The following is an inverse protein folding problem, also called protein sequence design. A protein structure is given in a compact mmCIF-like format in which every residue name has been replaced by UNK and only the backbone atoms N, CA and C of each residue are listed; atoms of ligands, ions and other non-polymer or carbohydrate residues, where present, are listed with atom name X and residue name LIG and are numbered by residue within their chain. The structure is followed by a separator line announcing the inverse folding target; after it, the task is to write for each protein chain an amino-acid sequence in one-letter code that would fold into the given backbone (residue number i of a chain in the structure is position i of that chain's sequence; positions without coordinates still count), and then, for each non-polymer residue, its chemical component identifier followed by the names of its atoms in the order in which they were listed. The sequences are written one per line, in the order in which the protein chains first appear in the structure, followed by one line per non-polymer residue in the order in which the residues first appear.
data_IF_333566022694
#
_entry.id   IF_333566022694
#
_cell.length_a   1.000
_cell.length_b   1.000
_cell.length_c   1.000
_cell.angle_alpha   90.00
_cell.angle_beta   90.00
_cell.angle_gamma   90.00
#
_symmetry.space_group_name_H-M   'P 1'
#
loop_
_entity.id
_entity.type
_entity.pdbx_description
1 polymer ?
#
# COMPACT_ATOMS: atom_id res chain seq x y z
N UNK A 1 -19.54 -8.38 -30.71
CA UNK A 1 -18.36 -7.56 -29.70
C UNK A 1 -17.52 -8.22 -28.83
N UNK A 2 -16.08 -8.25 -29.31
CA UNK A 2 -15.53 -8.51 -28.39
C UNK A 2 -13.65 -7.73 -29.17
N UNK A 3 -13.78 -6.80 -28.18
CA UNK A 3 -12.48 -6.13 -27.57
C UNK A 3 -12.19 -5.67 -26.84
N UNK A 4 -11.20 -6.04 -25.84
CA UNK A 4 -9.61 -5.93 -25.83
C UNK A 4 -8.71 -6.97 -25.54
N UNK A 5 -7.87 -7.48 -25.95
CA UNK A 5 -6.56 -8.22 -25.84
C UNK A 5 -5.91 -7.76 -26.57
N UNK A 6 -5.66 -6.82 -27.14
CA UNK A 6 -4.29 -6.58 -28.19
C UNK A 6 -3.79 -6.08 -27.63
N UNK A 7 -3.73 -5.45 -26.31
CA UNK A 7 -2.82 -3.68 -26.19
C UNK A 7 -1.60 -4.92 -25.12
N UNK A 8 -1.52 -5.68 -24.91
CA UNK A 8 -0.57 -6.40 -24.25
C UNK A 8 0.15 -7.46 -24.81
N UNK A 9 0.56 -7.44 -26.08
CA UNK A 9 1.62 -8.18 -27.02
C UNK A 9 2.49 -7.42 -27.70
N UNK A 10 2.37 -6.40 -28.06
CA UNK A 10 3.07 -5.40 -28.87
C UNK A 10 4.53 -4.97 -28.55
N UNK A 11 5.05 -5.33 -27.44
CA UNK A 11 6.45 -5.27 -27.18
C UNK A 11 6.80 -6.50 -27.35
N UNK A 12 7.16 -7.35 -27.68
CA UNK A 12 7.49 -9.21 -27.39
C UNK A 12 8.06 -9.34 -28.84
N UNK A 13 8.61 -8.49 -29.73
CA UNK A 13 9.65 -8.84 -30.63
C UNK A 13 10.84 -7.66 -31.01
N UNK A 14 11.54 -8.52 -30.28
CA UNK A 14 13.55 -8.40 -30.90
C UNK A 14 14.57 -9.07 -30.21
N UNK A 15 15.31 -9.37 -30.68
CA UNK A 15 16.42 -9.77 -30.62
C UNK A 15 16.53 -11.18 -30.04
N UNK A 16 16.76 -12.38 -30.04
CA UNK A 16 17.57 -13.70 -29.79
C UNK A 16 18.87 -13.37 -29.71
N UNK A 17 19.23 -13.02 -28.54
CA UNK A 17 20.71 -13.19 -28.26
C UNK A 17 21.31 -13.22 -26.55
N UNK A 18 21.68 -13.68 -26.46
CA UNK A 18 22.13 -13.44 -24.99
C UNK A 18 22.35 -12.33 -24.41
N UNK A 19 22.04 -11.81 -24.39
CA UNK A 19 21.81 -10.10 -23.41
C UNK A 19 21.29 -10.39 -21.73
N UNK A 20 22.33 -10.59 -21.38
CA UNK A 20 22.38 -9.85 -19.74
C UNK A 20 22.02 -8.55 -19.53
N UNK A 21 20.56 -8.73 -19.52
CA UNK A 21 19.40 -7.15 -20.04
C UNK A 21 19.74 -6.44 -19.13
N UNK A 22 20.19 -5.32 -19.49
CA UNK A 22 21.13 -3.80 -19.07
C UNK A 22 19.93 -3.27 -19.18
N UNK A 23 19.00 -3.84 -18.26
CA UNK A 23 17.59 -2.63 -17.85
C UNK A 23 17.47 -2.66 -16.74
N UNK A 24 17.28 -1.08 -16.17
CA UNK A 24 17.29 -0.35 -15.03
C UNK A 24 16.39 -0.11 -14.80
N UNK A 25 14.60 -0.01 -15.35
CA UNK A 25 13.71 0.37 -14.77
C UNK A 25 12.77 -0.91 -14.43
N UNK A 26 12.25 -1.02 -13.76
CA UNK A 26 10.84 -1.65 -13.67
C UNK A 26 9.40 -1.16 -13.47
N UNK A 27 8.69 -1.88 -13.56
CA UNK A 27 7.35 -1.53 -13.74
C UNK A 27 6.66 -2.42 -12.70
N UNK A 28 5.84 -2.38 -11.54
CA UNK A 28 4.93 -3.31 -11.30
C UNK A 28 3.48 -3.18 -10.86
N UNK A 29 2.94 -4.25 -11.08
CA UNK A 29 1.63 -3.90 -10.51
C UNK A 29 1.37 -4.81 -8.88
N UNK A 30 0.99 -4.50 -7.93
CA UNK A 30 0.52 -5.28 -6.73
C UNK A 30 -0.83 -5.34 -6.91
N UNK A 31 -1.91 -6.46 -6.96
CA UNK A 31 -3.25 -6.75 -6.97
C UNK A 31 -3.61 -6.51 -5.85
N UNK A 32 -2.87 -7.62 -4.64
CA UNK A 32 -2.90 -7.89 -3.67
C UNK A 32 -1.80 -7.28 -2.72
N UNK A 33 -2.26 -5.93 -2.37
CA UNK A 33 -1.37 -5.46 -1.37
C UNK A 33 -1.72 -5.33 0.11
N UNK A 34 -1.86 -5.96 1.15
CA UNK A 34 -2.04 -5.69 2.55
C UNK A 34 -1.36 -4.76 3.13
N UNK A 35 -1.46 -3.38 3.36
CA UNK A 35 -0.24 -2.33 3.72
C UNK A 35 -1.03 -1.96 4.87
N UNK A 36 -0.36 -0.92 5.56
CA UNK A 36 -0.75 -0.33 7.27
C UNK A 36 -1.78 -1.40 7.90
N UNK A 37 -1.35 -2.71 7.95
CA UNK A 37 -1.75 -3.69 8.98
C UNK A 37 -1.11 -3.13 10.58
N UNK A 38 -1.84 -2.43 10.99
CA UNK A 38 -1.90 -1.97 12.64
C UNK A 38 -1.77 -3.05 13.57
N UNK A 39 -0.08 -3.35 13.83
CA UNK A 39 0.10 -4.51 14.77
C UNK A 39 -0.51 -4.64 16.20
N UNK A 40 -1.31 -3.86 16.64
CA UNK A 40 -2.26 -3.51 18.07
C UNK A 40 -3.44 -3.56 17.96
N UNK A 41 -3.94 -4.70 18.96
CA UNK A 41 -5.95 -4.38 18.49
C UNK A 41 -6.21 -3.33 19.07
N UNK A 42 -6.67 -2.25 17.97
CA UNK A 42 -8.02 -1.25 18.27
C UNK A 42 -8.77 -1.93 17.62
N UNK A 43 -10.37 -1.58 18.42
CA UNK A 43 -11.20 -1.89 17.08
C UNK A 43 -11.61 -1.39 16.10
N UNK A 44 -10.85 -0.43 15.73
CA UNK A 44 -11.01 0.51 14.69
C UNK A 44 -10.11 0.51 13.45
N UNK A 45 -9.08 -0.39 13.82
CA UNK A 45 -8.06 -0.44 12.73
C UNK A 45 -8.36 -1.35 11.58
N UNK A 46 -8.48 -1.41 10.38
CA UNK A 46 -9.14 -1.77 9.23
C UNK A 46 -7.95 -2.01 8.79
N UNK A 47 -8.52 -3.33 7.60
CA UNK A 47 -7.73 -4.22 6.86
C UNK A 47 -8.37 -4.52 5.71
N UNK A 48 -7.87 -3.77 4.46
CA UNK A 48 -8.32 -4.43 3.19
C UNK A 48 -7.22 -4.20 2.29
N UNK A 49 -7.81 -5.21 1.44
CA UNK A 49 -6.87 -5.42 0.04
C UNK A 49 -7.02 -3.96 -0.82
N UNK A 50 -5.84 -3.65 -0.62
CA UNK A 50 -5.19 -2.26 -1.60
C UNK A 50 -4.45 -3.05 -2.86
N UNK A 51 -4.82 -1.85 -4.01
CA UNK A 51 -4.23 -2.21 -5.29
C UNK A 51 -2.93 -0.99 -4.82
N UNK A 52 -1.74 -1.61 -6.10
CA UNK A 52 -0.58 -0.83 -5.87
C UNK A 52 0.00 -0.74 -7.22
N UNK A 53 0.83 0.39 -6.79
CA UNK A 53 1.51 0.51 -8.84
C UNK A 53 3.14 0.31 -7.73
N UNK A 54 4.38 -0.17 -8.68
CA UNK A 54 5.79 0.22 -8.19
C UNK A 54 6.07 0.70 -9.39
N UNK A 55 7.44 1.78 -9.15
CA UNK A 55 8.04 1.96 -10.01
C UNK A 55 9.69 1.49 -9.20
N UNK A 56 10.24 1.23 -10.17
CA UNK A 56 12.05 1.33 -9.69
C UNK A 56 12.79 1.61 -11.09
N UNK A 57 14.12 2.43 -10.03
CA UNK A 57 15.09 2.78 -10.44
C UNK A 57 16.38 1.92 -10.26
N UNK A 58 17.04 0.61 -11.13
CA UNK A 58 18.74 0.46 -10.61
C UNK A 58 19.85 1.77 -10.90
N UNK A 59 20.21 2.78 -9.83
CA UNK A 59 21.10 3.57 -10.01
C UNK A 59 22.37 3.03 -10.30
N UNK A 60 22.65 1.82 -9.33
CA UNK A 60 24.06 1.28 -9.03
C UNK A 60 24.63 0.34 -10.21
N UNK A 61 25.76 0.97 -10.46
CA UNK A 61 26.43 0.20 -11.77
C UNK A 61 26.53 -1.17 -11.45
N UNK A 62 27.13 -1.47 -10.00
CA UNK A 62 26.94 -2.97 -9.71
C UNK A 62 25.49 -3.51 -9.79
N UNK A 63 24.23 -2.89 -9.99
CA UNK A 63 23.19 -3.76 -9.78
C UNK A 63 22.24 -3.77 -8.20
N UNK A 64 23.32 -3.85 -7.36
CA UNK A 64 23.30 -3.69 -6.15
C UNK A 64 22.12 -2.29 -5.07
N UNK A 65 21.64 -1.38 -6.03
CA UNK A 65 20.90 -0.41 -5.21
C UNK A 65 19.87 -0.15 -5.91
N UNK A 66 18.55 0.12 -5.58
CA UNK A 66 17.60 0.88 -6.43
C UNK A 66 17.20 1.91 -5.36
N UNK A 67 16.29 2.99 -6.42
CA UNK A 67 15.39 3.69 -6.18
C UNK A 67 14.06 3.14 -6.35
N UNK A 68 13.05 3.35 -5.54
CA UNK A 68 11.42 2.67 -5.73
C UNK A 68 10.57 4.17 -5.05
N UNK A 69 9.55 3.55 -5.58
CA UNK A 69 8.58 4.26 -5.61
C UNK A 69 7.19 3.63 -5.80
N UNK A 70 7.26 3.28 -4.95
CA UNK A 70 5.51 2.79 -4.81
C UNK A 70 4.50 3.53 -4.23
N UNK A 71 3.25 3.05 -4.75
CA UNK A 71 2.08 4.50 -5.11
C UNK A 71 0.88 2.68 -3.84
N UNK A 72 0.13 3.60 -3.84
CA UNK A 72 -1.03 2.32 -2.83
C UNK A 72 -2.37 3.07 -2.99
N UNK A 73 -2.98 2.15 -3.05
CA UNK A 73 -4.91 2.90 -3.32
C UNK A 73 -5.38 2.44 -2.43
N UNK A 74 -6.29 2.12 -1.59
CA UNK A 74 -7.41 1.36 -0.62
C UNK A 74 -8.29 1.97 -1.28
N UNK A 75 -9.39 0.88 -0.64
CA UNK A 75 -11.11 1.23 -0.70
C UNK A 75 -11.42 0.84 0.90
N UNK A 76 -11.73 1.23 1.87
CA UNK A 76 -12.39 0.90 3.12
C UNK A 76 -13.14 0.84 2.95
N UNK A 77 -14.11 -0.61 3.47
CA UNK A 77 -15.48 -0.71 3.26
C UNK A 77 -16.18 -2.06 4.38
N UNK A 78 -16.54 -1.92 5.14
CA UNK A 78 -16.44 -3.01 5.99
C UNK A 78 -18.38 -2.64 6.50
N UNK A 79 -19.03 -3.48 7.02
CA UNK A 79 -20.57 -3.57 7.28
C UNK A 79 -20.35 -4.34 8.33
N UNK A 80 -20.53 -4.63 9.52
CA UNK A 80 -21.52 -5.18 10.97
C UNK A 80 -23.12 -5.28 10.81
N UNK A 81 -23.15 -6.37 10.86
CA UNK A 81 -25.00 -6.77 11.31
C UNK A 81 -25.43 -6.41 12.35
N UNK A 82 -25.01 -5.34 13.01
CA UNK A 82 -25.20 -4.64 14.46
C UNK A 82 -25.86 -3.13 13.67
N UNK A 83 -25.77 -2.72 12.36
CA UNK A 83 -25.80 -1.66 11.00
C UNK A 83 -25.11 -0.61 11.27
N UNK A 84 -23.86 -1.18 11.76
CA UNK A 84 -21.98 -0.45 12.21
C UNK A 84 -21.76 -0.07 9.99
N UNK A 85 -21.64 0.22 9.42
CA UNK A 85 -21.25 0.81 8.59
C UNK A 85 -19.57 1.55 8.44
N UNK A 86 -18.73 1.48 7.72
CA UNK A 86 -17.50 1.94 7.61
C UNK A 86 -17.42 2.27 6.16
N UNK A 87 -16.75 3.33 5.58
CA UNK A 87 -16.52 3.73 4.11
C UNK A 87 -15.57 5.08 3.76
N UNK A 88 -14.70 4.32 3.41
CA UNK A 88 -13.40 5.21 2.25
C UNK A 88 -12.52 4.97 1.80
N UNK A 89 -11.79 5.61 1.81
CA UNK A 89 -10.26 5.57 0.89
C UNK A 89 -9.29 5.73 1.33
N UNK A 90 -8.12 5.06 1.52
CA UNK A 90 -6.97 5.31 1.68
C UNK A 90 -5.93 5.73 0.49
N UNK A 91 -5.11 6.53 0.62
CA UNK A 91 -3.69 6.84 -0.47
C UNK A 91 -2.71 6.92 0.31
N UNK A 92 -1.68 6.40 0.03
CA UNK A 92 -0.46 6.34 0.29
C UNK A 92 1.01 6.13 -0.75
N UNK A 93 2.14 6.96 -0.61
CA UNK A 93 3.22 6.87 -1.21
C UNK A 93 3.78 6.51 -0.16
N UNK A 94 5.11 5.71 -1.14
CA UNK A 94 6.23 5.02 -0.07
C UNK A 94 7.69 5.05 -0.89
N UNK A 95 8.04 6.13 -1.17
CA UNK A 95 9.76 6.65 -1.79
C UNK A 95 10.68 5.59 -0.96
N UNK A 96 11.07 5.21 -1.30
CA UNK A 96 12.49 4.25 -0.65
C UNK A 96 13.94 3.93 -1.66
N UNK A 97 14.77 2.87 -0.97
CA UNK A 97 15.77 2.31 -1.27
C UNK A 97 16.20 1.18 -0.92
N UNK A 98 16.06 0.52 -2.07
CA UNK A 98 16.18 -1.14 -2.42
C UNK A 98 17.59 -1.77 -2.46
N UNK A 99 18.04 -2.54 -1.42
CA UNK A 99 19.14 -3.34 -1.80
C UNK A 99 19.19 -4.81 -2.87
N UNK A 100 20.04 -4.76 -3.29
CA UNK A 100 20.32 -6.37 -3.31
C UNK A 100 21.33 -7.15 -3.47
N UNK A 101 21.74 -8.00 -1.79
CA UNK A 101 22.99 -8.85 -1.79
C UNK A 101 23.52 -9.35 -2.84
N UNK A 102 22.93 -9.49 -3.73
CA UNK A 102 23.19 -10.69 -5.23
C UNK A 102 23.89 -9.60 -6.50
N UNK A 103 24.30 -10.25 -7.32
CA UNK A 103 25.39 -9.39 -7.68
C UNK A 103 25.04 -9.22 -9.58
N UNK A 104 24.12 -9.98 -9.81
CA UNK A 104 24.15 -10.30 -11.40
C UNK A 104 22.55 -10.69 -11.94
N UNK A 105 21.63 -11.10 -11.13
CA UNK A 105 20.21 -11.04 -11.06
C UNK A 105 19.38 -10.79 -10.02
N UNK A 106 18.81 -9.15 -10.73
CA UNK A 106 17.63 -8.28 -9.78
C UNK A 106 16.36 -8.82 -10.24
N UNK A 107 16.02 -10.09 -11.73
CA UNK A 107 14.94 -10.37 -11.49
C UNK A 107 14.66 -11.69 -10.46
N UNK A 108 15.83 -12.54 -9.85
CA UNK A 108 15.67 -13.81 -9.43
C UNK A 108 16.01 -13.51 -8.04
N UNK A 109 15.67 -13.23 -7.00
CA UNK A 109 16.47 -12.80 -5.73
C UNK A 109 15.66 -12.26 -4.46
N UNK A 110 16.49 -12.01 -3.50
CA UNK A 110 16.21 -11.49 -2.50
C UNK A 110 16.65 -9.88 -2.34
N UNK A 111 16.03 -8.92 -2.23
CA UNK A 111 15.88 -7.92 -1.53
C UNK A 111 15.51 -6.93 -0.28
N UNK A 112 16.46 -6.27 0.14
CA UNK A 112 15.82 -5.47 1.31
C UNK A 112 15.42 -3.75 1.12
N UNK A 113 14.48 -3.22 1.43
CA UNK A 113 14.40 -1.80 0.96
C UNK A 113 13.69 -1.47 2.53
N UNK A 114 14.58 -0.18 2.32
CA UNK A 114 13.88 1.15 3.30
C UNK A 114 13.10 2.08 2.76
N UNK A 115 11.99 2.19 2.83
CA UNK A 115 10.80 3.25 2.54
C UNK A 115 10.59 4.11 3.58
N UNK A 116 10.41 5.57 2.89
CA UNK A 116 9.30 6.40 3.96
C UNK A 116 8.09 6.11 3.70
N UNK A 117 7.41 6.61 4.42
CA UNK A 117 5.76 6.19 4.49
C UNK A 117 5.11 7.70 4.48
N UNK A 118 4.22 8.14 3.86
CA UNK A 118 3.31 9.64 3.76
C UNK A 118 2.14 8.90 2.76
N UNK A 119 1.39 9.57 3.75
CA UNK A 119 -0.48 8.88 3.68
C UNK A 119 -1.21 9.49 4.02
N UNK A 120 -2.20 9.50 3.38
CA UNK A 120 -3.92 10.17 4.04
C UNK A 120 -4.87 8.89 3.94
N UNK A 121 -5.89 9.24 5.01
CA UNK A 121 -7.30 7.88 4.37
C UNK A 121 -8.23 9.04 4.72
N UNK A 122 -9.23 9.08 4.56
CA UNK A 122 -10.51 9.62 4.61
C UNK A 122 -11.32 8.17 4.80
N UNK A 123 -12.75 8.50 5.71
CA UNK A 123 -13.50 7.70 5.69
C UNK A 123 -14.31 8.01 6.45
N UNK A 124 -15.89 7.25 6.69
CA UNK A 124 -17.20 7.96 7.15
C UNK A 124 -17.48 6.47 7.86
N UNK A 125 -18.20 6.77 9.10
CA UNK A 125 -18.62 5.58 9.89
C UNK A 125 -19.76 6.14 10.15
N UNK A 126 -20.96 4.83 10.82
CA UNK A 126 -22.49 5.12 11.29
C UNK A 126 -22.38 4.06 12.01
N UNK A 127 -22.48 4.36 12.79
CA UNK A 127 -22.54 3.61 14.75
C UNK A 127 -24.66 3.65 15.63
N UNK A 128 -24.57 2.91 15.50
CA UNK A 128 -26.33 2.74 16.06
C UNK A 128 -26.48 4.31 16.60
N UNK A 129 -25.50 5.07 17.45
CA UNK A 129 -25.67 5.83 18.16
C UNK A 129 -24.62 7.77 17.88
N UNK A 130 -24.29 6.93 16.43
CA UNK A 130 -23.18 8.35 16.19
C UNK A 130 -22.31 7.98 15.13
N UNK A 131 -22.71 8.82 14.19
CA UNK A 131 -22.06 9.34 12.96
C UNK A 131 -20.69 10.00 12.69
N UNK A 132 -19.18 10.23 12.11
CA UNK A 132 -18.72 10.90 12.03
C UNK A 132 -17.88 10.37 10.99
N UNK A 133 -17.00 11.58 10.50
CA UNK A 133 -16.16 11.64 9.55
C UNK A 133 -14.56 11.80 9.88
N UNK A 134 -13.92 11.10 9.29
CA UNK A 134 -12.35 11.06 9.95
C UNK A 134 -11.36 10.93 8.89
N UNK A 135 -10.63 11.79 8.69
CA UNK A 135 -9.24 12.48 8.41
C UNK A 135 -7.89 12.16 9.13
N UNK A 136 -7.27 10.98 7.86
CA UNK A 136 -5.91 10.24 9.01
C UNK A 136 -4.81 11.01 7.92
N UNK A 137 -3.32 11.23 8.47
CA UNK A 137 -2.54 11.67 7.80
C UNK A 137 -1.68 10.73 8.30
N UNK A 138 -0.36 10.26 7.98
CA UNK A 138 0.50 9.93 8.41
C UNK A 138 1.75 9.58 7.93
N UNK A 139 2.89 9.68 8.48
CA UNK A 139 4.07 9.74 8.14
C UNK A 139 5.21 8.44 8.68
N UNK A 140 5.55 8.17 7.93
CA UNK A 140 6.82 6.88 8.54
C UNK A 140 7.91 6.02 8.18
N UNK A 141 7.98 5.10 8.22
CA UNK A 141 8.59 4.00 7.88
C UNK A 141 8.99 2.65 7.72
N UNK A 142 8.96 2.26 6.58
CA UNK A 142 8.81 0.66 6.72
C UNK A 142 9.78 0.12 5.77
N UNK A 143 10.46 -1.45 6.45
CA UNK A 143 11.70 -1.89 6.32
C UNK A 143 11.15 -3.15 5.19
N UNK A 144 10.84 -3.09 4.13
CA UNK A 144 10.88 -4.35 3.19
C UNK A 144 11.82 -5.21 2.63
N UNK A 145 11.07 -6.70 2.79
CA UNK A 145 12.08 -7.74 2.36
C UNK A 145 10.68 -8.44 1.33
N UNK A 146 11.78 -8.58 0.22
CA UNK A 146 10.99 -8.85 -1.56
C UNK A 146 12.18 -10.11 -1.50
N UNK A 147 11.11 -10.79 -2.59
CA UNK A 147 11.62 -12.15 -3.25
C UNK A 147 11.36 -11.71 -4.46
N UNK A 148 12.48 -11.87 -5.47
CA UNK A 148 11.91 -11.70 -6.86
C UNK A 148 12.22 -12.96 -7.56
N UNK A 149 10.96 -13.95 -8.09
CA UNK A 149 10.89 -14.94 -9.02
C UNK A 149 10.25 -14.28 -10.45
N UNK A 150 11.47 -14.98 -11.19
CA UNK A 150 11.63 -14.73 -12.66
C UNK A 150 10.84 -15.24 -13.71
N UNK A 151 9.49 -15.10 -13.70
CA UNK A 151 8.73 -15.89 -14.61
C UNK A 151 8.83 -15.67 -16.24
N UNK A 152 10.15 -14.73 -16.96
CA UNK A 152 10.10 -14.49 -18.27
C UNK A 152 11.16 -13.85 -18.50
N UNK A 153 11.78 -13.70 -19.20
CA UNK A 153 13.17 -12.95 -19.59
C UNK A 153 12.98 -11.22 -18.78
N UNK A 154 11.75 -11.05 -19.13
CA UNK A 154 11.68 -9.08 -18.38
C UNK A 154 10.18 -9.60 -17.72
N UNK A 155 9.46 -10.50 -17.10
CA UNK A 155 8.94 -10.55 -16.04
C UNK A 155 9.10 -11.01 -15.11
N UNK A 156 9.13 -10.37 -13.35
CA UNK A 156 9.27 -11.43 -12.58
C UNK A 156 7.73 -11.31 -11.58
N UNK A 157 7.72 -11.88 -11.05
CA UNK A 157 6.65 -12.15 -9.49
C UNK A 157 7.19 -11.81 -8.36
N UNK A 158 7.13 -10.94 -7.78
CA UNK A 158 7.42 -10.27 -6.08
C UNK A 158 6.50 -10.21 -5.06
N UNK A 159 6.30 -11.60 -4.46
CA UNK A 159 5.79 -10.80 -2.40
C UNK A 159 7.34 -10.36 -2.41
N UNK A 160 6.10 -9.35 -1.17
CA UNK A 160 7.09 -8.51 -0.12
C UNK A 160 6.38 -8.67 0.68
N UNK A 161 6.98 -8.60 1.99
CA UNK A 161 6.79 -8.50 3.61
C UNK A 161 7.63 -7.22 4.08
N UNK A 162 6.88 -6.79 4.81
CA UNK A 162 7.29 -5.60 5.29
C UNK A 162 6.80 -5.04 6.91
N UNK A 163 7.74 -4.39 7.58
CA UNK A 163 7.29 -4.33 9.14
C UNK A 163 7.72 -2.43 8.98
N UNK A 164 7.02 -1.69 10.17
CA UNK A 164 7.42 -0.52 10.12
C UNK A 164 6.65 0.11 11.06
N UNK A 165 6.79 1.66 11.62
CA UNK A 165 6.25 2.28 12.22
C UNK A 165 5.35 3.65 11.43
N UNK A 166 4.75 3.80 11.92
CA UNK A 166 4.19 5.20 11.37
C UNK A 166 3.53 5.94 12.48
N UNK A 167 3.47 7.59 12.58
CA UNK A 167 3.10 8.72 13.14
C UNK A 167 1.57 9.10 12.35
N UNK A 168 1.02 9.24 13.22
CA UNK A 168 -0.42 9.63 12.63
C UNK A 168 -1.56 10.77 13.23
N UNK A 169 -1.90 11.53 12.73
CA UNK A 169 -2.80 12.25 13.30
C UNK A 169 -4.38 11.83 12.86
N UNK A 170 -5.29 11.99 13.72
CA UNK A 170 -6.54 11.18 13.50
C UNK A 170 -6.99 12.56 14.08
N UNK A 171 -8.24 13.20 13.15
CA UNK A 171 -9.39 14.00 13.03
C UNK A 171 -10.20 13.49 12.66
N UNK A 172 -11.44 13.55 14.31
CA UNK A 172 -12.44 12.56 14.03
C UNK A 172 -13.64 13.80 14.60
N UNK A 173 -14.96 14.29 13.38
CA UNK A 173 -15.54 14.87 13.60
C UNK A 173 -16.94 14.02 13.69
N UNK A 174 -17.80 14.10 14.38
CA UNK A 174 -18.64 13.41 15.38
C UNK A 174 -19.93 13.61 15.50
N UNK A 175 -21.15 13.22 15.40
CA UNK A 175 -22.46 13.35 16.05
C UNK A 175 -23.09 12.63 16.47
N UNK A 176 -23.20 12.28 17.71
CA UNK A 176 -24.02 11.27 18.63
C UNK A 176 -24.93 11.88 19.44
N UNK A 177 -25.83 10.61 19.82
CA UNK A 177 -27.64 10.92 20.32
C UNK A 177 -26.93 11.39 21.47
N UNK A 178 -27.66 12.12 22.17
CA UNK A 178 -27.86 12.51 23.65
C UNK A 178 -28.59 11.72 24.56
N UNK A 179 -28.12 10.60 25.37
CA UNK A 179 -28.96 9.44 25.96
C UNK A 179 -29.27 10.57 27.50
N UNK A 180 -28.61 11.51 27.59
CA UNK A 180 -28.71 12.37 29.32
C UNK A 180 -29.96 13.74 28.93
N UNK A 181 -31.33 13.09 28.59
CA UNK A 181 -32.51 13.60 29.52
C UNK A 181 -33.47 13.47 28.16
N UNK A 182 -34.55 14.16 28.39
CA UNK A 182 -36.03 14.18 27.79
C UNK A 182 -35.73 14.46 26.17
N UNK A 183 -34.93 15.38 26.10
CA UNK A 183 -34.88 15.90 24.81
C UNK A 183 -33.56 15.08 23.98
N UNK A 184 -33.50 14.34 22.75
CA UNK A 184 -32.48 13.08 22.46
C UNK A 184 -32.18 14.26 21.31
N UNK A 185 -31.30 15.41 21.54
CA UNK A 185 -30.39 16.11 20.45
C UNK A 185 -29.35 15.15 20.01
N UNK A 186 -28.94 15.44 18.76
CA UNK A 186 -27.88 15.11 18.38
C UNK A 186 -26.62 16.51 18.90
N UNK A 187 -25.85 15.83 19.00
CA UNK A 187 -24.22 16.86 19.61
C UNK A 187 -23.62 16.87 18.84
N UNK A 188 -22.77 17.33 18.57
CA UNK A 188 -21.46 17.57 17.41
C UNK A 188 -20.17 17.81 18.24
N UNK A 189 -19.01 17.20 17.93
CA UNK A 189 -17.83 16.68 18.65
C UNK A 189 -16.93 16.96 17.63
N UNK A 190 -15.59 17.50 18.11
CA UNK A 190 -14.56 17.11 17.16
C UNK A 190 -13.22 16.48 18.54
N UNK A 191 -12.95 16.06 17.64
CA UNK A 191 -11.51 14.78 18.60
C UNK A 191 -10.44 15.02 17.56
N UNK A 192 -8.94 15.76 18.33
CA UNK A 192 -7.27 15.25 17.59
C UNK A 192 -6.63 14.20 18.36
N UNK A 193 -6.65 13.04 17.74
CA UNK A 193 -5.71 12.02 18.24
C UNK A 193 -4.62 12.10 17.59
N UNK A 194 -3.15 12.22 18.08
CA UNK A 194 -2.10 11.58 17.87
C UNK A 194 -1.33 10.36 18.06
N UNK A 195 -1.18 9.41 17.30
CA UNK A 195 -0.33 8.14 18.00
C UNK A 195 0.80 7.63 16.74
N UNK A 196 1.63 6.72 17.64
CA UNK A 196 2.44 6.39 17.24
C UNK A 196 2.12 4.73 16.98
N UNK A 197 2.46 4.02 15.95
CA UNK A 197 1.65 2.79 15.57
C UNK A 197 2.43 1.89 14.67
N UNK A 198 2.90 0.42 14.85
CA UNK A 198 3.51 -0.37 14.38
C UNK A 198 2.59 -0.80 13.43
N UNK A 199 3.24 -0.71 12.18
CA UNK A 199 2.69 -1.61 11.06
C UNK A 199 3.45 -2.56 10.21
N UNK A 200 2.61 -3.55 9.72
CA UNK A 200 2.83 -4.59 8.71
C UNK A 200 2.38 -4.38 7.69
N UNK A 201 3.12 -4.73 6.47
CA UNK A 201 2.74 -4.77 5.31
C UNK A 201 3.26 -5.76 4.25
N UNK A 202 2.40 -6.45 3.13
CA UNK A 202 2.30 -8.09 2.69
C UNK A 202 1.73 -7.71 1.03
N UNK A 203 2.49 -7.94 0.29
CA UNK A 203 1.75 -7.33 -1.48
C UNK A 203 2.60 -8.91 -1.95
N UNK A 204 1.79 -8.94 -2.89
CA UNK A 204 2.12 -9.97 -3.94
C UNK A 204 2.39 -8.85 -5.60
N UNK A 205 3.15 -8.58 -6.31
CA UNK A 205 2.78 -8.07 -7.19
C UNK A 205 3.50 -8.59 -8.67
N UNK A 206 3.47 -8.31 -9.91
CA UNK A 206 4.07 -8.76 -10.99
C UNK A 206 4.50 -7.49 -11.26
N UNK A 207 5.67 -7.63 -11.85
CA UNK A 207 7.13 -6.77 -12.40
C UNK A 207 7.32 -6.71 -13.96
N UNK A 208 7.48 -6.16 -14.21
CA UNK A 208 7.81 -6.05 -15.83
C UNK A 208 9.06 -4.92 -16.07
N UNK A 209 10.31 -5.13 -16.27
CA UNK A 209 11.71 -4.68 -16.68
C UNK A 209 12.26 -4.28 -17.81
N UNK A 210 12.64 -2.91 -18.42
CA UNK A 210 13.19 -2.71 -19.82
C UNK A 210 14.27 -1.80 -19.78
#
# INVERSE_FOLDING_TARGET
MKKPLFLFFLCATTGINSLAQTTRHALGIKPFNFSNIVLQNEPNDHFGVQFGLEYEYCFSKSKKFSAVLPLTYGVINENNSLGSKLQGREFYISPGLKFYPGTTDQASGHSFGLNFLLGKAQYSYTYPLAVGDIDLKYLGFLANYNYSVRLWRTLSLRPEAGIGCRFQSKNNDFIFVNDVGPDNGWISGNETHNKAVLIGNLSIGLHYRF
#
